data_IF_587223275779
#
_entry.id   IF_587223275779
#
_cell.length_a   1.000
_cell.length_b   1.000
_cell.length_c   1.000
_cell.angle_alpha   90.00
_cell.angle_beta   90.00
_cell.angle_gamma   90.00
#
_symmetry.space_group_name_H-M   'P 1'
#
loop_
_entity.id
_entity.type
_entity.pdbx_description
1 polymer ?
#
# COMPACT_ATOMS: atom_id res chain seq x y z
N UNK A 1 -1.11 -21.15 35.33
CA UNK A 1 -0.17 -20.22 35.19
C UNK A 1 0.14 -20.33 33.38
N UNK A 2 -0.29 -19.02 32.74
CA UNK A 2 -0.14 -18.55 31.79
C UNK A 2 0.87 -18.14 31.98
N UNK A 3 2.52 -18.31 30.89
CA UNK A 3 3.16 -18.06 30.37
C UNK A 3 2.71 -16.92 29.17
N UNK A 4 2.58 -15.91 29.03
CA UNK A 4 2.33 -14.70 27.88
C UNK A 4 3.75 -14.04 27.72
N UNK A 5 4.27 -14.58 27.07
CA UNK A 5 5.55 -13.86 26.15
C UNK A 5 4.85 -12.88 25.36
N UNK A 6 4.72 -11.56 26.44
CA UNK A 6 4.19 -10.32 26.13
C UNK A 6 5.30 -9.25 25.19
N UNK A 7 5.96 -10.54 23.96
CA UNK A 7 6.70 -9.60 23.07
C UNK A 7 6.85 -10.13 21.91
N UNK A 8 5.83 -10.96 21.40
CA UNK A 8 6.44 -11.56 20.24
C UNK A 8 4.86 -11.36 19.73
N UNK A 9 4.60 -11.28 18.42
CA UNK A 9 3.59 -11.02 17.63
C UNK A 9 2.87 -12.79 16.92
N UNK A 10 1.67 -13.11 17.60
CA UNK A 10 1.35 -14.06 16.80
C UNK A 10 0.87 -14.23 14.86
N UNK A 11 1.16 -15.48 15.00
CA UNK A 11 0.79 -15.13 13.03
C UNK A 11 -0.20 -15.08 13.23
N UNK A 12 -1.19 -14.95 13.42
CA UNK A 12 -2.70 -14.37 13.27
C UNK A 12 -2.41 -13.15 13.29
N UNK A 13 -1.76 -12.38 14.36
CA UNK A 13 -1.70 -10.79 14.15
C UNK A 13 -0.72 -10.41 13.01
N UNK A 14 0.64 -11.04 12.88
CA UNK A 14 1.22 -10.59 11.30
C UNK A 14 -0.05 -10.33 9.69
N UNK A 15 -0.26 -11.49 10.17
CA UNK A 15 -1.72 -12.11 8.71
C UNK A 15 -2.48 -10.78 8.59
N UNK A 16 -3.23 -10.48 9.97
CA UNK A 16 -4.16 -9.13 9.94
C UNK A 16 -3.43 -7.82 9.61
N UNK A 17 -2.15 -7.48 10.29
CA UNK A 17 -1.48 -6.68 10.10
C UNK A 17 -1.28 -6.31 8.58
N UNK A 18 -0.70 -7.27 7.61
CA UNK A 18 -0.51 -7.35 6.16
C UNK A 18 -1.67 -6.95 5.56
N UNK A 19 -2.73 -7.63 6.01
CA UNK A 19 -4.12 -7.37 5.05
C UNK A 19 -4.62 -6.03 5.21
N UNK A 20 -4.26 -5.27 6.79
CA UNK A 20 -4.79 -3.74 6.38
C UNK A 20 -4.19 -2.59 5.94
N UNK A 21 -2.66 -3.50 6.35
CA UNK A 21 -1.56 -2.84 4.76
C UNK A 21 -1.69 -2.32 3.81
N UNK A 22 -2.37 -3.40 3.11
CA UNK A 22 -3.02 -3.60 1.92
C UNK A 22 -4.05 -2.99 1.23
N UNK A 23 -5.18 -3.30 1.82
CA UNK A 23 -6.48 -3.47 1.72
C UNK A 23 -6.61 -1.50 2.39
N UNK A 24 -6.76 -0.63 1.16
CA UNK A 24 -6.82 0.80 0.99
C UNK A 24 -8.11 0.59 0.78
N UNK A 25 -8.82 1.08 1.90
CA UNK A 25 -10.31 1.63 1.76
C UNK A 25 -10.78 2.64 0.33
N UNK A 26 -10.05 3.68 0.79
CA UNK A 26 -10.43 4.84 -0.12
C UNK A 26 -9.70 4.55 -1.34
N UNK A 27 -9.33 3.48 -2.03
CA UNK A 27 -9.34 3.09 -3.31
C UNK A 27 -10.28 2.12 -3.94
N UNK A 28 -11.33 2.19 -3.18
CA UNK A 28 -12.22 0.96 -3.81
C UNK A 28 -13.82 1.77 -4.79
N UNK A 29 -13.69 2.80 -4.07
CA UNK A 29 -14.93 3.76 -4.39
C UNK A 29 -14.31 4.14 -5.68
N UNK A 30 -13.13 4.34 -6.28
CA UNK A 30 -12.42 5.14 -7.20
C UNK A 30 -12.86 4.04 -8.36
N UNK A 31 -12.80 2.43 -8.12
CA UNK A 31 -12.86 1.62 -9.16
C UNK A 31 -14.33 1.29 -9.25
N UNK A 32 -15.40 1.89 -8.87
CA UNK A 32 -16.91 1.43 -8.83
C UNK A 32 -17.07 2.14 -10.20
N UNK A 33 -16.20 2.77 -11.01
CA UNK A 33 -17.12 3.26 -12.25
C UNK A 33 -16.64 2.77 -13.31
N UNK A 34 -15.95 1.89 -13.54
CA UNK A 34 -15.07 0.85 -14.71
C UNK A 34 -15.61 -0.36 -14.70
N UNK A 35 -16.87 -0.77 -14.62
CA UNK A 35 -18.30 -1.89 -14.97
C UNK A 35 -17.40 -3.25 -14.06
N UNK A 36 -18.72 -4.13 -14.72
CA UNK A 36 -18.30 -5.46 -14.76
C UNK A 36 -17.14 -6.13 -15.03
N UNK A 37 -16.83 -6.01 -15.85
CA UNK A 37 -15.35 -6.40 -16.61
C UNK A 37 -14.36 -6.20 -16.07
N UNK A 38 -13.92 -5.18 -14.79
CA UNK A 38 -13.18 -4.87 -14.28
C UNK A 38 -12.86 -5.84 -13.45
N UNK A 39 -14.00 -6.42 -12.51
CA UNK A 39 -13.95 -6.89 -11.42
C UNK A 39 -13.02 -8.89 -11.77
N UNK A 40 -13.34 -8.88 -13.08
CA UNK A 40 -12.51 -10.07 -13.44
C UNK A 40 -10.94 -10.02 -13.45
N UNK A 41 -10.66 -8.45 -14.36
CA UNK A 41 -9.50 -8.56 -14.45
C UNK A 41 -8.61 -8.01 -13.02
N UNK A 42 -9.43 -7.59 -12.28
CA UNK A 42 -8.99 -7.80 -10.55
C UNK A 42 -8.49 -8.84 -9.98
N UNK A 43 -9.15 -9.85 -10.34
CA UNK A 43 -8.90 -11.07 -9.87
C UNK A 43 -8.08 -11.96 -10.43
N UNK A 44 -8.02 -11.61 -11.64
CA UNK A 44 -7.14 -12.39 -12.72
C UNK A 44 -5.00 -11.43 -12.34
N UNK A 45 -5.33 -10.49 -12.06
CA UNK A 45 -4.67 -9.26 -11.71
C UNK A 45 -3.77 -9.69 -10.19
N UNK A 46 -4.77 -9.70 -9.40
CA UNK A 46 -4.52 -10.35 -8.35
C UNK A 46 -3.51 -11.62 -8.49
N UNK A 47 -4.60 -12.48 -8.56
CA UNK A 47 -3.31 -13.87 -8.62
C UNK A 47 -2.18 -13.71 -9.53
N UNK A 48 -1.86 -13.39 -10.39
CA UNK A 48 -0.88 -13.19 -11.74
C UNK A 48 0.05 -12.06 -10.81
N UNK A 49 0.11 -11.24 -9.93
CA UNK A 49 0.85 -10.42 -9.43
C UNK A 49 1.13 -10.58 -7.67
N UNK A 50 -0.12 -11.43 -7.31
CA UNK A 50 0.29 -11.31 -5.80
C UNK A 50 0.96 -12.17 -5.33
N UNK A 51 0.38 -13.60 -6.56
CA UNK A 51 1.22 -14.75 -6.17
C UNK A 51 2.66 -15.12 -6.07
N UNK A 52 3.36 -14.30 -7.47
CA UNK A 52 4.65 -14.47 -7.28
C UNK A 52 5.29 -13.46 -6.44
N UNK A 53 4.62 -12.16 -6.21
CA UNK A 53 4.89 -11.10 -5.24
C UNK A 53 5.20 -12.11 -3.97
N UNK A 54 4.36 -12.60 -3.24
CA UNK A 54 4.15 -13.26 -1.79
C UNK A 54 5.67 -14.37 -2.04
N UNK A 55 5.53 -15.48 -3.26
CA UNK A 55 6.95 -15.77 -3.25
C UNK A 55 7.92 -15.14 -2.80
N UNK A 56 8.30 -14.30 -4.18
CA UNK A 56 9.46 -13.43 -3.71
C UNK A 56 9.65 -12.51 -2.12
N UNK A 57 8.95 -11.95 -2.02
CA UNK A 57 8.89 -11.63 -0.10
C UNK A 57 8.89 -12.50 0.93
N UNK A 58 8.74 -13.80 0.50
CA UNK A 58 9.01 -15.08 1.13
C UNK A 58 10.41 -15.46 1.21
N UNK A 59 11.27 -15.71 0.09
CA UNK A 59 12.87 -15.82 -0.12
C UNK A 59 13.06 -15.14 0.61
N UNK A 60 12.91 -13.52 0.15
CA UNK A 60 13.71 -12.64 1.00
C UNK A 60 13.49 -12.99 2.02
N UNK A 61 12.71 -12.82 2.60
CA UNK A 61 12.41 -12.63 4.04
C UNK A 61 12.82 -13.73 4.76
N UNK A 62 13.61 -15.16 4.67
CA UNK A 62 14.32 -15.80 4.87
C UNK A 62 15.65 -15.74 4.69
N UNK A 63 16.20 -15.01 3.31
CA UNK A 63 16.92 -14.91 3.07
C UNK A 63 18.11 -13.98 3.71
N UNK A 64 17.53 -12.84 4.98
CA UNK A 64 18.21 -12.09 5.28
C UNK A 64 17.30 -11.47 6.42
N UNK A 65 17.37 -12.27 7.82
CA UNK A 65 16.60 -12.37 8.81
C UNK A 65 16.63 -11.42 9.37
N UNK A 66 17.42 -10.56 8.75
CA UNK A 66 17.95 -8.50 9.74
C UNK A 66 16.56 -7.81 9.50
N UNK A 67 16.68 -7.03 10.64
CA UNK A 67 15.72 -6.15 10.63
C UNK A 67 15.27 -5.11 10.03
N UNK A 68 14.24 -4.91 9.39
CA UNK A 68 14.49 -3.27 8.07
C UNK A 68 14.20 -4.10 6.83
N UNK A 69 13.63 -4.94 6.67
CA UNK A 69 12.31 -5.38 5.52
C UNK A 69 12.91 -4.83 4.14
N UNK A 70 12.29 -4.34 3.47
CA UNK A 70 12.91 -3.88 2.01
C UNK A 70 13.90 -3.11 1.36
N UNK A 71 13.84 -1.95 2.84
CA UNK A 71 15.46 -1.38 2.45
C UNK A 71 16.66 -2.12 2.98
N UNK A 72 16.73 -3.50 3.90
CA UNK A 72 18.11 -3.61 4.01
C UNK A 72 17.96 -5.28 2.51
N UNK A 73 17.07 -5.52 2.24
CA UNK A 73 17.10 -6.14 1.31
C UNK A 73 17.93 -5.76 -0.05
N UNK A 74 17.24 -4.16 -0.38
CA UNK A 74 17.42 -3.58 -1.51
C UNK A 74 19.51 -2.81 -1.19
N UNK A 75 19.94 -2.96 0.13
CA UNK A 75 20.86 -2.40 1.06
C UNK A 75 21.85 -3.54 0.72
N UNK A 76 21.59 -5.12 1.36
CA UNK A 76 22.48 -5.61 0.51
C UNK A 76 22.76 -6.50 -0.94
N UNK A 77 21.68 -6.22 -1.66
CA UNK A 77 21.82 -6.51 -3.10
C UNK A 77 22.69 -5.04 -3.91
N UNK A 78 22.34 -4.15 -3.71
CA UNK A 78 22.89 -2.79 -4.63
C UNK A 78 23.48 -1.77 -3.67
N UNK A 79 23.66 -1.88 -2.31
CA UNK A 79 24.66 -0.96 -1.43
C UNK A 79 24.01 0.31 -1.24
N UNK A 80 24.08 0.95 -0.23
CA UNK A 80 23.81 1.82 0.65
C UNK A 80 22.73 3.08 -0.30
N UNK A 81 23.65 3.73 -1.06
CA UNK A 81 23.33 4.44 -1.82
C UNK A 81 21.61 4.33 -2.69
N UNK A 82 21.84 3.31 -3.31
CA UNK A 82 20.36 2.46 -4.05
C UNK A 82 19.09 2.44 -3.04
N UNK A 83 19.44 1.35 -1.72
CA UNK A 83 18.74 1.83 -0.84
C UNK A 83 17.77 3.07 -0.23
N UNK A 84 18.53 3.82 -0.06
CA UNK A 84 18.31 5.49 0.05
C UNK A 84 17.45 5.99 -0.91
N UNK A 85 17.91 5.84 -1.95
CA UNK A 85 16.93 6.36 -3.15
C UNK A 85 16.00 5.67 -3.56
N UNK A 86 15.41 4.78 -3.20
CA UNK A 86 14.22 3.72 -3.46
C UNK A 86 13.16 3.84 -2.40
N UNK A 87 14.10 3.92 -1.19
CA UNK A 87 12.93 4.07 0.09
C UNK A 87 12.49 6.16 0.07
N UNK A 88 13.23 6.85 -0.48
CA UNK A 88 12.92 8.22 -0.61
C UNK A 88 11.46 7.86 -1.93
N UNK A 89 12.20 7.66 -3.19
CA UNK A 89 10.78 7.06 -3.94
C UNK A 89 9.43 6.88 -3.88
N UNK A 90 9.68 5.58 -2.59
CA UNK A 90 8.73 5.04 -2.36
C UNK A 90 7.89 6.11 -1.41
N UNK A 91 8.35 6.85 -0.57
CA UNK A 91 7.74 7.45 0.58
C UNK A 91 6.97 8.80 -0.17
N UNK A 92 7.90 9.25 -1.27
CA UNK A 92 7.67 10.58 -2.00
C UNK A 92 6.26 10.01 -2.65
N UNK A 93 6.13 8.99 -3.60
CA UNK A 93 5.00 7.98 -4.03
C UNK A 93 3.83 7.64 -3.34
N UNK A 94 3.82 7.33 -1.97
CA UNK A 94 2.71 7.15 -0.81
C UNK A 94 2.42 8.66 -0.77
N UNK A 95 3.11 9.63 -0.79
CA UNK A 95 2.74 11.03 -0.10
C UNK A 95 2.36 11.92 -1.31
N UNK A 96 2.65 11.93 -2.36
CA UNK A 96 1.94 12.46 -3.38
C UNK A 96 0.72 12.07 -3.98
N UNK A 97 0.56 11.15 -4.02
CA UNK A 97 -0.44 10.74 -4.51
C UNK A 97 -1.75 10.51 -3.77
N UNK A 98 -1.78 10.89 -2.26
CA UNK A 98 -2.94 10.96 -1.11
C UNK A 98 -3.38 11.99 -1.38
N UNK A 99 -2.46 13.57 -0.97
CA UNK A 99 -2.96 15.17 -1.17
C UNK A 99 -3.02 15.72 -2.33
N UNK A 100 -2.58 14.95 -3.95
CA UNK A 100 -2.94 15.21 -5.05
C UNK A 100 -4.48 15.44 -5.09
N UNK A 101 -4.78 13.56 -5.05
CA UNK A 101 -5.89 13.48 -5.09
C UNK A 101 -7.19 13.94 -4.30
N UNK A 102 -6.91 14.45 -2.83
CA UNK A 102 -7.75 15.46 -2.13
C UNK A 102 -7.94 16.72 -2.77
N UNK A 103 -6.71 17.00 -2.75
CA UNK A 103 -6.66 18.60 -3.60
C UNK A 103 -7.29 19.03 -4.65
N UNK A 104 -7.58 17.74 -5.52
CA UNK A 104 -8.48 18.01 -6.83
C UNK A 104 -9.65 17.99 -6.65
N UNK A 105 -9.79 16.77 -5.37
CA UNK A 105 -11.96 16.70 -5.46
C UNK A 105 -11.53 18.21 -4.15
N UNK A 106 -11.00 18.65 -3.45
CA UNK A 106 -11.47 20.02 -2.38
C UNK A 106 -11.27 21.63 -3.54
N UNK A 107 -10.94 21.21 -4.87
CA UNK A 107 -10.94 22.46 -5.55
C UNK A 107 -11.76 22.04 -6.18
N UNK A 108 -12.32 20.72 -7.18
CA UNK A 108 -13.11 20.17 -7.50
C UNK A 108 -14.75 21.20 -6.75
N UNK A 109 -14.82 20.73 -5.32
CA UNK A 109 -15.90 20.67 -4.44
C UNK A 109 -16.09 22.56 -4.40
N UNK A 110 -14.84 23.03 -3.99
CA UNK A 110 -14.83 24.42 -3.33
C UNK A 110 -15.23 24.93 -5.15
N UNK A 111 -14.46 24.55 -6.13
CA UNK A 111 -15.35 25.43 -7.41
C UNK A 111 -16.80 25.26 -8.00
N UNK A 112 -17.47 23.77 -7.42
CA UNK A 112 -18.55 23.77 -7.56
C UNK A 112 -19.49 24.35 -6.54
N UNK A 113 -19.36 25.08 -5.33
CA UNK A 113 -19.77 25.58 -4.44
C UNK A 113 -19.71 26.99 -5.17
N UNK A 114 -18.77 27.68 -5.40
CA UNK A 114 -18.46 29.00 -6.47
C UNK A 114 -19.92 28.77 -7.60
N UNK A 115 -20.12 27.79 -7.83
CA UNK A 115 -20.79 27.96 -9.27
C UNK A 115 -22.40 27.67 -8.80
N UNK A 116 -22.62 27.59 -8.00
CA UNK A 116 -24.10 27.62 -7.61
C UNK A 116 -24.87 29.10 -7.66
N UNK A 117 -25.35 29.82 -8.69
CA UNK A 117 -26.18 30.69 -8.98
C UNK A 117 -26.89 30.91 -7.61
N UNK A 118 -27.07 31.61 -6.62
CA UNK A 118 -28.32 31.90 -5.49
C UNK A 118 -28.34 31.01 -4.81
N UNK A 119 -27.51 31.04 -3.31
CA UNK A 119 -27.41 30.86 -2.02
C UNK A 119 -28.46 31.41 -1.83
N UNK A 120 -30.01 31.39 -1.00
CA UNK A 120 -30.84 31.49 -0.52
C UNK A 120 -30.22 31.57 0.96
#
# INVERSE_FOLDING_TARGET
MSNTNSGLLGIKDIVFMNVIAILSLRQIPNVAPYGASAMLLWVIAAFCLFFPLAMVCGELSTGWPKDGGIFVWIKEAFGKRIAWIVVVCFLFFLRTVFPINAAIRLYRVGLYDRRRPGGK
#
